data_IF_241820777249
#
_entry.id   IF_241820777249
#
_cell.length_a   1.000
_cell.length_b   1.000
_cell.length_c   1.000
_cell.angle_alpha   90.00
_cell.angle_beta   90.00
_cell.angle_gamma   90.00
#
_symmetry.space_group_name_H-M   'P 1'
#
loop_
_entity.id
_entity.type
_entity.pdbx_description
1 polymer ?
#
# COMPACT_ATOMS: atom_id res chain seq x y z
N UNK A 1 27.46 -2.86 -7.25
CA UNK A 1 26.99 -1.95 -5.97
C UNK A 1 28.64 -1.94 -5.12
N UNK A 2 28.21 -0.67 -4.52
CA UNK A 2 28.78 -0.68 -3.11
C UNK A 2 28.46 -1.66 -2.37
N UNK A 3 29.46 -2.49 -1.82
CA UNK A 3 28.66 -3.35 -0.75
C UNK A 3 28.30 -2.65 0.82
N UNK A 4 29.09 -1.34 1.16
CA UNK A 4 28.38 -1.18 2.30
C UNK A 4 27.38 -0.08 2.17
N UNK A 5 26.50 0.05 0.77
CA UNK A 5 24.86 0.49 1.43
C UNK A 5 24.04 0.02 0.88
N UNK A 6 23.56 -0.63 2.09
CA UNK A 6 22.34 -1.22 2.23
C UNK A 6 20.87 -0.90 0.93
N UNK A 7 20.20 -1.68 0.34
CA UNK A 7 19.46 -1.70 -0.85
C UNK A 7 18.24 -0.53 -0.45
N UNK A 8 17.74 -0.09 -1.81
CA UNK A 8 16.53 0.79 -1.74
C UNK A 8 15.81 -0.22 -2.23
N UNK A 9 14.17 -1.00 -1.70
CA UNK A 9 13.22 -1.87 -2.62
C UNK A 9 12.07 -1.21 -3.10
N UNK A 10 11.93 -0.92 -3.98
CA UNK A 10 10.70 -0.45 -4.52
C UNK A 10 9.46 -1.23 -4.59
N UNK A 11 8.17 -0.99 -3.58
CA UNK A 11 7.30 -2.02 -4.35
C UNK A 11 5.83 -1.40 -3.93
N UNK A 12 5.39 -1.85 -4.75
CA UNK A 12 3.44 -0.98 -5.45
C UNK A 12 2.44 -1.88 -4.75
N UNK A 13 2.57 -3.48 -4.43
CA UNK A 13 1.55 -4.32 -4.02
C UNK A 13 1.76 -5.95 -4.15
N UNK A 14 2.89 -6.65 -4.43
CA UNK A 14 2.81 -7.82 -5.07
C UNK A 14 3.93 -8.58 -4.20
N UNK A 15 3.69 -9.61 -3.25
CA UNK A 15 4.51 -10.63 -2.42
C UNK A 15 3.47 -11.86 -2.86
N UNK A 16 5.01 -12.85 -3.16
CA UNK A 16 4.77 -14.22 -4.28
C UNK A 16 6.06 -14.84 -4.10
N UNK A 17 5.69 -15.96 -3.97
CA UNK A 17 6.52 -16.99 -4.67
C UNK A 17 6.96 -17.34 -6.38
N UNK A 18 8.15 -16.78 -6.50
CA UNK A 18 9.32 -16.91 -7.51
C UNK A 18 10.30 -17.83 -7.68
N UNK A 19 10.75 -18.52 -9.00
CA UNK A 19 11.92 -19.67 -9.07
C UNK A 19 13.28 -18.52 -9.25
N UNK A 20 12.76 -17.51 -9.57
CA UNK A 20 13.99 -16.00 -9.37
C UNK A 20 15.40 -16.42 -8.30
N UNK A 21 16.45 -16.54 -8.69
CA UNK A 21 17.38 -15.86 -7.47
C UNK A 21 17.08 -14.68 -7.17
N UNK A 22 16.93 -14.59 -5.34
CA UNK A 22 17.39 -13.20 -5.21
C UNK A 22 18.40 -12.00 -4.94
N UNK A 23 17.85 -10.74 -5.37
CA UNK A 23 18.74 -9.77 -6.15
C UNK A 23 19.57 -9.34 -5.38
N UNK A 24 19.60 -10.07 -3.65
CA UNK A 24 20.45 -9.15 -2.83
C UNK A 24 20.35 -10.21 -1.57
N UNK A 25 21.46 -11.42 -1.98
CA UNK A 25 21.58 -12.16 -0.90
C UNK A 25 21.62 -12.47 0.28
N UNK A 26 23.18 -11.51 0.51
CA UNK A 26 23.36 -10.99 1.97
C UNK A 26 22.41 -10.30 2.63
N UNK A 27 21.12 -10.52 2.32
CA UNK A 27 19.75 -9.94 2.74
C UNK A 27 19.75 -10.58 3.92
N UNK A 28 20.13 -9.63 5.62
CA UNK A 28 19.96 -9.86 7.10
C UNK A 28 19.56 -9.14 7.81
N UNK A 29 19.76 -9.29 9.38
CA UNK A 29 19.76 -8.24 10.10
C UNK A 29 20.81 -7.37 10.08
N UNK A 30 22.06 -7.75 9.80
CA UNK A 30 23.38 -7.25 9.98
C UNK A 30 23.68 -6.06 8.04
N UNK A 31 22.74 -6.34 6.67
CA UNK A 31 22.58 -5.91 6.23
C UNK A 31 21.11 -5.58 5.48
N UNK A 32 20.40 -4.62 6.72
CA UNK A 32 18.80 -4.49 6.15
C UNK A 32 18.39 -3.78 5.47
N UNK A 33 17.49 -3.89 4.66
CA UNK A 33 17.13 -3.16 3.79
C UNK A 33 16.17 -1.98 4.08
N UNK A 34 15.75 -0.92 3.48
CA UNK A 34 14.81 0.60 3.04
C UNK A 34 13.87 0.11 2.23
N UNK A 35 12.57 0.25 2.76
CA UNK A 35 11.64 -0.16 1.35
C UNK A 35 10.59 1.31 1.15
N UNK A 36 10.90 1.74 -0.07
CA UNK A 36 10.24 2.66 -0.83
C UNK A 36 8.56 2.02 -1.20
N UNK A 37 7.57 2.34 -0.56
CA UNK A 37 6.30 1.32 -0.98
C UNK A 37 5.11 2.19 -1.59
N UNK A 38 4.64 2.07 -2.32
CA UNK A 38 3.46 3.11 -3.02
C UNK A 38 2.39 2.46 -2.58
N UNK A 39 0.87 3.34 -2.41
CA UNK A 39 -0.44 2.39 -2.19
C UNK A 39 -0.24 1.24 -1.26
N UNK A 40 -1.09 -0.03 -1.76
CA UNK A 40 -0.85 -1.04 -1.22
C UNK A 40 0.45 -1.62 -1.52
N UNK A 41 1.54 -1.65 -1.73
CA UNK A 41 2.68 -1.60 -1.48
C UNK A 41 3.44 -1.52 0.23
N UNK A 42 2.79 -0.30 0.80
CA UNK A 42 3.24 -0.43 2.17
C UNK A 42 2.12 -1.36 3.06
N UNK A 43 1.51 -1.86 2.81
CA UNK A 43 0.42 -3.03 3.76
C UNK A 43 1.89 -4.03 3.17
N UNK A 44 1.99 -4.23 2.04
CA UNK A 44 2.98 -5.47 2.12
C UNK A 44 4.27 -5.43 2.43
N UNK A 45 4.73 -4.37 2.58
CA UNK A 45 5.63 -4.52 2.99
C UNK A 45 5.80 -4.52 4.91
N UNK A 46 4.71 -4.29 5.41
CA UNK A 46 4.19 -4.26 6.77
C UNK A 46 3.89 -5.79 7.06
N UNK A 47 3.37 -6.25 6.57
CA UNK A 47 3.03 -7.92 6.04
C UNK A 47 4.17 -8.79 6.45
N UNK A 48 5.16 -8.29 5.37
CA UNK A 48 6.44 -9.12 5.07
C UNK A 48 7.16 -9.05 6.50
N UNK A 49 7.56 -7.55 7.11
CA UNK A 49 7.95 -6.88 8.07
C UNK A 49 7.30 -7.93 9.26
N UNK A 50 6.37 -7.94 9.61
CA UNK A 50 5.81 -8.76 10.49
C UNK A 50 5.93 -10.47 10.30
N UNK A 51 5.96 -10.91 9.38
CA UNK A 51 6.09 -12.65 8.49
C UNK A 51 7.54 -12.42 8.91
N UNK A 52 8.79 -11.69 8.91
CA UNK A 52 9.80 -11.98 9.41
C UNK A 52 10.22 -11.83 10.75
N UNK A 53 9.31 -11.30 11.60
CA UNK A 53 9.65 -11.21 12.68
C UNK A 53 9.12 -12.63 13.38
N UNK A 54 8.11 -12.93 13.13
CA UNK A 54 6.90 -14.27 13.16
C UNK A 54 7.88 -15.47 12.70
N UNK A 55 8.80 -15.57 12.18
CA UNK A 55 9.59 -16.76 11.77
C UNK A 55 8.53 -17.14 10.69
N UNK A 56 7.80 -16.80 9.61
CA UNK A 56 6.97 -17.26 8.89
C UNK A 56 7.86 -18.54 7.47
N UNK A 57 8.48 -18.21 7.21
CA UNK A 57 9.44 -18.51 6.09
C UNK A 57 10.05 -20.30 6.35
N UNK A 58 9.73 -21.09 5.90
CA UNK A 58 10.20 -22.62 6.16
C UNK A 58 11.68 -22.44 5.74
N UNK A 59 12.30 -23.37 6.59
CA UNK A 59 13.85 -23.19 6.11
C UNK A 59 14.63 -21.96 6.30
N UNK A 60 14.12 -21.09 7.11
CA UNK A 60 14.91 -19.49 7.54
C UNK A 60 14.62 -18.91 8.86
N UNK A 61 14.98 -20.00 9.88
CA UNK A 61 14.47 -19.95 11.36
C UNK A 61 15.33 -18.40 11.97
N UNK A 62 16.75 -18.19 11.34
CA UNK A 62 17.07 -16.71 11.84
C UNK A 62 16.23 -15.42 11.15
N UNK A 63 15.25 -15.84 10.62
CA UNK A 63 14.37 -14.15 10.42
C UNK A 63 13.95 -13.59 11.17
N UNK A 64 14.12 -11.64 11.54
CA UNK A 64 13.76 -11.01 11.86
C UNK A 64 13.18 -9.85 11.60
N UNK A 65 12.38 -9.43 12.21
CA UNK A 65 11.62 -7.76 11.90
C UNK A 65 12.91 -6.90 11.50
N UNK A 66 14.22 -6.64 12.10
CA UNK A 66 14.99 -5.83 12.04
C UNK A 66 15.82 -5.83 10.79
N UNK A 67 15.37 -7.07 9.84
CA UNK A 67 16.04 -6.74 8.27
C UNK A 67 15.13 -5.95 7.45
N UNK A 68 13.98 -5.09 8.40
CA UNK A 68 13.81 -3.56 7.37
C UNK A 68 14.16 -2.42 8.24
N UNK A 69 14.87 -1.77 7.58
CA UNK A 69 15.94 -0.99 8.27
C UNK A 69 14.97 0.11 8.10
N UNK A 70 14.30 0.91 7.22
CA UNK A 70 13.23 1.66 6.88
C UNK A 70 11.54 1.45 6.08
N UNK A 71 10.57 1.33 6.21
CA UNK A 71 9.75 1.70 5.41
C UNK A 71 9.41 3.37 5.24
N UNK A 72 9.09 3.95 3.78
CA UNK A 72 8.84 4.92 2.96
C UNK A 72 7.93 4.44 2.45
N UNK A 73 6.21 5.32 2.88
CA UNK A 73 5.11 4.94 2.33
C UNK A 73 5.15 6.16 1.63
N UNK A 74 4.32 6.21 0.24
CA UNK A 74 4.14 7.40 -0.57
C UNK A 74 2.50 6.75 -0.99
N UNK A 75 1.75 7.29 -0.32
CA UNK A 75 0.17 7.25 -0.54
C UNK A 75 0.01 5.56 0.03
N UNK A 76 0.71 5.33 0.93
CA UNK A 76 0.23 4.01 1.16
C UNK A 76 -1.46 4.05 1.76
N UNK A 77 -1.87 2.58 1.69
CA UNK A 77 -3.40 2.11 2.15
C UNK A 77 -3.43 1.81 3.29
N UNK A 78 -2.90 2.82 4.22
CA UNK A 78 -2.44 1.98 5.77
C UNK A 78 -4.11 1.77 6.62
N UNK A 79 -4.97 2.60 5.93
CA UNK A 79 -6.43 2.07 6.82
C UNK A 79 -7.35 1.74 5.90
N UNK A 80 -6.87 1.45 4.94
CA UNK A 80 -7.70 1.36 3.30
C UNK A 80 -8.51 2.22 2.88
N UNK A 81 -9.63 2.20 1.70
CA UNK A 81 -10.02 3.36 1.03
C UNK A 81 -11.46 3.38 1.19
N UNK A 82 -12.33 4.24 1.22
CA UNK A 82 -13.77 4.49 1.11
C UNK A 82 -13.96 4.00 -0.48
N UNK A 83 -12.94 4.28 -1.36
CA UNK A 83 -13.13 3.62 -3.23
C UNK A 83 -13.37 2.30 -3.23
N UNK A 84 -12.92 1.56 -2.11
CA UNK A 84 -12.93 0.19 -2.43
C UNK A 84 -15.13 -0.16 -2.22
N UNK A 85 -15.23 0.59 -1.14
CA UNK A 85 -16.58 0.07 -1.04
C UNK A 85 -17.81 0.84 -2.08
N UNK A 86 -16.83 2.05 -2.15
CA UNK A 86 -17.75 2.76 -3.80
C UNK A 86 -18.00 1.94 -5.45
N UNK A 87 -17.04 1.17 -5.05
CA UNK A 87 -16.49 0.47 -6.56
C UNK A 87 -17.65 -0.50 -6.33
N UNK A 88 -17.55 -1.39 -5.49
CA UNK A 88 -18.59 -2.54 -4.62
C UNK A 88 -18.19 -3.39 -4.37
N UNK A 89 -17.41 -3.37 -2.94
CA UNK A 89 -16.97 -4.15 -1.80
C UNK A 89 -18.45 -3.95 -0.36
N UNK A 90 -18.60 -4.83 -0.08
CA UNK A 90 -19.45 -5.06 1.28
C UNK A 90 -18.77 -4.71 2.13
N UNK A 91 -19.38 -3.81 2.88
CA UNK A 91 -19.33 -3.07 4.42
C UNK A 91 -19.50 -4.07 5.19
N UNK A 92 -20.60 -5.12 4.97
CA UNK A 92 -20.82 -6.47 6.03
C UNK A 92 -19.79 -7.01 6.31
N UNK A 93 -19.62 -7.77 5.38
CA UNK A 93 -18.02 -8.61 5.23
C UNK A 93 -16.92 -8.48 4.73
N UNK A 94 -16.89 -7.55 4.44
CA UNK A 94 -15.49 -6.88 3.57
C UNK A 94 -14.53 -7.62 2.47
N UNK A 95 -14.84 -9.02 2.24
CA UNK A 95 -14.30 -9.87 1.85
C UNK A 95 -14.95 -10.03 0.30
N UNK A 96 -16.18 -9.87 0.44
CA UNK A 96 -16.80 -10.12 -0.86
C UNK A 96 -17.26 -8.51 -1.67
N UNK A 97 -17.84 -9.06 -2.83
CA UNK A 97 -18.34 -8.10 -3.84
C UNK A 97 -19.72 -7.79 -4.03
N UNK A 98 -20.34 -7.01 -3.85
CA UNK A 98 -21.87 -6.58 -4.66
C UNK A 98 -21.70 -7.10 -6.02
N UNK A 99 -23.41 -8.07 -5.56
CA UNK A 99 -23.59 -8.63 -6.63
C UNK A 99 -23.92 -8.05 -7.99
N UNK A 100 -24.22 -6.83 -7.82
CA UNK A 100 -24.55 -5.82 -9.18
C UNK A 100 -23.71 -4.71 -8.50
N UNK A 101 -22.75 -4.08 -9.20
CA UNK A 101 -21.37 -3.50 -8.90
C UNK A 101 -20.17 -2.88 -10.07
N UNK A 102 -19.83 -1.96 -10.53
CA UNK A 102 -18.39 -1.42 -11.03
C UNK A 102 -17.62 -2.55 -10.90
N UNK A 103 -17.17 -3.06 -9.59
CA UNK A 103 -16.21 -3.58 -9.23
C UNK A 103 -16.54 -5.33 -9.53
N UNK A 104 -18.15 -5.09 -9.70
CA UNK A 104 -18.10 -7.01 -10.25
C UNK A 104 -17.98 -7.14 -11.73
N UNK A 105 -18.28 -6.04 -12.44
CA UNK A 105 -17.81 -6.11 -14.07
C UNK A 105 -16.82 -6.18 -14.30
N UNK A 106 -15.77 -5.34 -13.62
CA UNK A 106 -13.94 -5.21 -13.59
C UNK A 106 -13.74 -6.96 -13.27
N UNK A 107 -14.37 -7.65 -11.85
CA UNK A 107 -14.34 -9.02 -11.86
C UNK A 107 -14.32 -10.09 -12.81
N UNK A 108 -15.30 -9.69 -13.91
CA UNK A 108 -15.96 -10.97 -14.57
C UNK A 108 -15.14 -10.71 -15.92
N UNK A 109 -14.52 -9.44 -16.03
CA UNK A 109 -14.11 -8.84 -17.15
C UNK A 109 -12.55 -9.26 -17.16
N UNK A 110 -12.11 -9.35 -15.78
CA UNK A 110 -10.55 -10.38 -15.22
C UNK A 110 -11.09 -11.67 -15.62
N UNK A 111 -11.74 -12.37 -14.93
CA UNK A 111 -11.87 -13.86 -15.10
C UNK A 111 -11.89 -14.29 -16.82
N UNK A 112 -12.71 -13.48 -17.83
CA UNK A 112 -12.91 -13.50 -19.27
C UNK A 112 -11.58 -13.32 -19.57
N UNK A 113 -10.65 -12.28 -18.93
CA UNK A 113 -9.35 -12.07 -19.57
C UNK A 113 -8.33 -12.91 -19.33
N UNK A 114 -8.49 -14.23 -18.62
CA UNK A 114 -7.28 -14.72 -18.38
C UNK A 114 -8.21 -16.10 -18.48
N UNK A 115 -9.01 -16.37 -18.51
CA UNK A 115 -9.58 -17.60 -19.34
C UNK A 115 -9.43 -17.70 -20.64
N UNK A 116 -9.35 -16.51 -21.74
CA UNK A 116 -8.92 -15.79 -23.38
C UNK A 116 -7.65 -16.58 -23.27
N UNK A 117 -6.83 -16.04 -22.21
CA UNK A 117 -5.72 -16.28 -22.26
C UNK A 117 -4.39 -15.49 -23.44
N UNK A 118 -5.05 -14.42 -24.15
CA UNK A 118 -4.43 -14.26 -25.58
C UNK A 118 -3.13 -13.75 -24.55
N UNK A 119 -1.95 -14.35 -25.52
CA UNK A 119 -0.38 -13.61 -25.18
C UNK A 119 -0.43 -12.25 -25.54
N UNK A 120 -0.80 -12.01 -26.66
CA UNK A 120 -0.73 -10.65 -26.82
C UNK A 120 -1.52 -9.26 -25.77
N UNK A 121 -2.44 -9.88 -25.47
CA UNK A 121 -3.41 -8.96 -23.94
C UNK A 121 -2.29 -9.14 -22.98
N UNK A 122 -1.58 -10.03 -22.40
CA UNK A 122 -0.80 -10.59 -21.18
C UNK A 122 0.23 -9.78 -21.78
N UNK A 123 1.17 -9.63 -22.63
CA UNK A 123 2.37 -9.14 -23.11
C UNK A 123 1.76 -7.04 -22.58
N UNK A 124 0.94 -6.60 -23.05
CA UNK A 124 0.42 -5.62 -22.69
C UNK A 124 0.45 -5.45 -21.50
N UNK A 125 -0.45 -6.02 -20.44
CA UNK A 125 -0.61 -6.04 -18.89
C UNK A 125 -1.45 -7.67 -18.34
N UNK A 126 -0.62 -7.51 -17.39
CA UNK A 126 -0.78 -8.57 -16.28
C UNK A 126 -0.96 -8.40 -14.79
N UNK A 127 -2.35 -9.14 -14.80
CA UNK A 127 -3.23 -9.39 -13.57
C UNK A 127 -2.73 -9.41 -12.45
N UNK A 128 -1.83 -10.81 -12.57
CA UNK A 128 -0.65 -11.25 -11.56
C UNK A 128 -2.12 -12.68 -11.20
N UNK A 129 -3.51 -12.87 -11.56
CA UNK A 129 -3.76 -14.48 -11.55
C UNK A 129 -3.29 -15.78 -11.72
N UNK A 130 -2.18 -15.40 -12.51
CA UNK A 130 -1.80 -16.96 -13.34
C UNK A 130 -1.82 -18.45 -12.52
N UNK A 131 -1.56 -18.44 -10.95
CA UNK A 131 -1.74 -19.29 -9.82
C UNK A 131 -2.97 -19.83 -9.80
N UNK A 132 -3.70 -18.81 -10.48
CA UNK A 132 -5.24 -19.66 -10.35
C UNK A 132 -5.26 -20.68 -11.80
N UNK A 133 -4.13 -20.41 -12.89
CA UNK A 133 -4.50 -21.69 -13.49
C UNK A 133 -6.16 -21.39 -14.77
N UNK A 134 -6.43 -20.58 -14.59
CA UNK A 134 -7.93 -20.26 -15.32
C UNK A 134 -8.04 -20.32 -16.28
N UNK A 135 -7.08 -20.83 -17.84
CA UNK A 135 -7.17 -20.50 -18.98
C UNK A 135 -8.15 -21.44 -19.31
N UNK A 136 -8.61 -21.25 -20.38
CA UNK A 136 -9.38 -21.55 -21.51
C UNK A 136 -9.02 -23.34 -21.73
N UNK A 137 -7.85 -23.74 -21.48
CA UNK A 137 -7.10 -24.63 -22.09
C UNK A 137 -7.08 -26.22 -21.01
N UNK A 138 -7.32 -25.02 -19.48
CA UNK A 138 -6.96 -25.73 -18.41
C UNK A 138 -8.54 -26.45 -18.13
N UNK A 139 -9.67 -25.72 -17.95
CA UNK A 139 -10.64 -25.42 -16.82
C UNK A 139 -11.85 -25.38 -18.01
N UNK A 140 -11.76 -24.90 -19.28
CA UNK A 140 -12.67 -25.00 -20.36
C UNK A 140 -14.22 -24.19 -19.97
N UNK A 141 -14.90 -24.26 -20.55
CA UNK A 141 -16.24 -23.43 -20.48
C UNK A 141 -17.25 -23.43 -19.36
N UNK A 142 -16.97 -25.00 -18.79
CA UNK A 142 -17.41 -25.39 -17.72
C UNK A 142 -16.82 -24.65 -16.08
N UNK A 143 -15.63 -24.80 -16.02
CA UNK A 143 -14.63 -23.97 -15.09
C UNK A 143 -15.17 -22.36 -15.15
N UNK A 144 -15.31 -21.91 -16.67
CA UNK A 144 -15.43 -20.51 -16.79
C UNK A 144 -16.79 -20.33 -16.31
N UNK A 145 -18.15 -21.05 -16.44
CA UNK A 145 -19.30 -21.07 -15.53
C UNK A 145 -18.86 -20.62 -14.04
N UNK A 146 -18.43 -22.16 -13.71
CA UNK A 146 -17.78 -21.85 -12.08
C UNK A 146 -17.14 -20.85 -11.49
N UNK A 147 -16.50 -20.35 -12.40
CA UNK A 147 -15.74 -18.82 -11.71
C UNK A 147 -16.31 -17.66 -12.04
N UNK A 148 -18.03 -17.83 -13.27
CA UNK A 148 -18.58 -16.39 -12.61
C UNK A 148 -19.19 -16.58 -11.94
N UNK A 149 -19.69 -17.46 -11.47
CA UNK A 149 -20.98 -18.33 -10.37
C UNK A 149 -20.14 -17.66 -8.84
N UNK A 150 -18.68 -17.26 -9.06
CA UNK A 150 -18.25 -17.10 -8.16
C UNK A 150 -17.70 -18.63 -6.57
N UNK A 151 -18.32 -19.81 -7.71
CA UNK A 151 -17.44 -20.99 -6.97
C UNK A 151 -16.40 -21.25 -6.76
N UNK A 152 -15.26 -20.48 -7.86
CA UNK A 152 -14.21 -21.00 -8.04
C UNK A 152 -12.92 -19.67 -8.56
N UNK A 153 -11.54 -19.69 -8.19
CA UNK A 153 -11.20 -18.79 -9.16
C UNK A 153 -10.57 -17.21 -8.24
N UNK A 154 -10.14 -16.50 -8.58
CA UNK A 154 -9.06 -15.37 -7.84
C UNK A 154 -10.49 -14.42 -6.89
N UNK A 155 -11.68 -14.46 -7.34
CA UNK A 155 -12.37 -13.50 -6.29
C UNK A 155 -13.18 -14.70 -5.59
N UNK A 156 -13.43 -15.42 -4.95
CA UNK A 156 -14.27 -17.04 -4.70
C UNK A 156 -13.47 -16.91 -3.66
N UNK A 157 -12.31 -16.52 -2.56
CA UNK A 157 -11.39 -16.88 -1.65
C UNK A 157 -11.56 -15.63 -0.99
N UNK A 158 -12.06 -14.35 -1.32
CA UNK A 158 -11.48 -13.04 -0.68
C UNK A 158 -10.10 -12.84 -0.75
N UNK A 159 -9.16 -13.80 -1.09
CA UNK A 159 -7.51 -13.65 -1.42
C UNK A 159 -7.09 -12.86 -2.49
N UNK A 160 -7.48 -11.65 -2.26
CA UNK A 160 -7.01 -10.77 -3.50
C UNK A 160 -7.04 -9.32 -3.00
N UNK A 161 -6.23 -8.37 -3.84
CA UNK A 161 -6.30 -6.68 -3.21
C UNK A 161 -7.30 -6.51 -2.19
N UNK A 162 -8.36 -6.23 -3.17
CA UNK A 162 -9.61 -5.29 -2.68
C UNK A 162 -10.33 -5.57 -0.49
N UNK A 163 -10.44 -6.77 -0.91
CA UNK A 163 -10.08 -7.04 0.61
C UNK A 163 -9.82 -6.61 1.54
N UNK A 164 -8.47 -6.27 1.65
CA UNK A 164 -7.39 -5.66 2.47
C UNK A 164 -7.57 -4.53 1.92
N UNK A 165 -7.31 -3.95 1.56
CA UNK A 165 -7.63 -1.97 1.32
C UNK A 165 -9.21 -1.53 1.36
N UNK A 166 -10.24 -2.62 1.98
CA UNK A 166 -11.42 -1.74 2.41
C UNK A 166 -11.03 -1.47 4.07
N UNK A 167 -11.82 -0.44 4.32
CA UNK A 167 -10.86 0.29 5.55
C UNK A 167 -11.26 -0.95 6.45
N UNK A 168 -12.45 -1.67 6.99
CA UNK A 168 -12.63 -3.49 7.90
C UNK A 168 -11.48 -4.61 7.55
N UNK A 169 -11.03 -4.16 5.97
CA UNK A 169 -9.86 -5.51 6.09
C UNK A 169 -8.52 -4.69 6.65
N UNK A 170 -8.31 -3.12 6.29
CA UNK A 170 -7.23 -2.76 6.62
C UNK A 170 -7.22 -3.37 8.47
N UNK A 171 -8.47 -3.04 8.56
CA UNK A 171 -8.60 -2.90 10.68
C UNK A 171 -7.93 -4.65 10.68
N UNK A 172 -8.74 -5.62 10.09
CA UNK A 172 -8.42 -6.99 10.17
C UNK A 172 -6.63 -7.17 10.38
N UNK A 173 -6.04 -6.79 8.61
CA UNK A 173 -4.81 -6.73 8.74
C UNK A 173 -4.13 -5.76 10.15
N UNK A 174 -4.34 -4.63 10.94
CA UNK A 174 -3.55 -3.54 11.24
C UNK A 174 -3.89 -4.36 12.54
N UNK A 175 -4.43 -5.16 12.88
CA UNK A 175 -5.00 -6.25 14.38
C UNK A 175 -3.72 -6.78 14.70
N UNK A 176 -3.47 -7.20 13.60
CA UNK A 176 -1.99 -8.30 13.28
C UNK A 176 -0.65 -7.73 13.09
N UNK A 177 -0.75 -6.54 12.91
CA UNK A 177 0.94 -5.50 12.51
C UNK A 177 1.03 -4.72 13.40
N UNK A 178 2.18 -4.54 13.72
CA UNK A 178 3.09 -3.99 14.78
C UNK A 178 3.87 -2.95 13.84
N UNK A 179 4.08 -2.02 14.87
CA UNK A 179 5.08 -1.18 14.65
C UNK A 179 6.37 -1.52 15.40
N UNK A 180 7.68 -1.90 14.37
CA UNK A 180 8.81 -2.11 15.36
C UNK A 180 9.82 -0.77 15.73
N UNK A 181 10.07 -1.56 17.00
CA UNK A 181 10.69 -0.26 17.70
C UNK A 181 12.49 -0.16 17.12
N UNK A 182 12.69 -0.96 16.17
CA UNK A 182 13.69 -0.90 15.48
C UNK A 182 13.94 -0.39 13.94
N UNK A 183 12.48 -0.10 13.54
CA UNK A 183 12.79 0.22 12.25
C UNK A 183 12.07 2.03 12.38
N UNK A 184 12.56 2.81 10.57
CA UNK A 184 12.29 4.12 10.67
C UNK A 184 10.69 3.93 9.70
N UNK A 185 9.91 4.74 9.99
CA UNK A 185 8.54 4.84 9.53
C UNK A 185 8.44 6.52 8.84
N UNK A 186 8.20 6.58 7.21
CA UNK A 186 7.63 7.79 6.88
C UNK A 186 6.32 7.59 6.11
N UNK A 187 5.42 8.49 6.03
CA UNK A 187 4.63 8.36 5.04
C UNK A 187 4.61 9.80 4.40
N UNK A 188 4.33 9.44 3.23
CA UNK A 188 3.94 10.92 2.46
C UNK A 188 2.08 10.87 1.83
N UNK A 189 0.82 11.40 2.51
CA UNK A 189 -0.17 11.46 2.12
C UNK A 189 -0.13 12.07 1.09
N UNK A 190 -1.35 11.76 -0.23
CA UNK A 190 -1.52 12.63 -1.25
C UNK A 190 -2.57 13.15 -0.69
N UNK A 191 -3.23 14.60 -0.91
CA UNK A 191 -3.88 15.36 -0.99
C UNK A 191 -4.52 16.32 -1.95
N UNK A 192 -5.51 15.62 -2.61
CA UNK A 192 -5.86 16.78 -3.95
C UNK A 192 -7.83 17.17 -3.56
N UNK A 193 -7.58 17.79 -2.21
CA UNK A 193 -9.36 18.32 -2.10
C UNK A 193 -8.99 19.41 -1.31
N UNK A 194 -9.78 20.63 -1.32
CA UNK A 194 -9.74 21.75 -0.84
C UNK A 194 -10.84 22.06 0.00
N UNK A 195 -10.67 22.87 0.91
CA UNK A 195 -12.57 23.20 2.26
C UNK A 195 -13.05 24.56 1.25
N UNK A 196 -14.22 24.19 1.03
CA UNK A 196 -14.73 25.71 -0.09
C UNK A 196 -15.54 25.88 0.71
N UNK A 197 -16.29 26.83 1.37
CA UNK A 197 -17.36 27.37 2.21
C UNK A 197 -18.49 25.72 3.28
N UNK A 198 -17.08 25.28 3.56
CA UNK A 198 -17.41 24.18 4.29
C UNK A 198 -17.84 22.86 3.47
N UNK A 199 -17.61 22.56 2.28
CA UNK A 199 -17.29 21.71 1.50
C UNK A 199 -16.53 21.48 1.30
N UNK A 200 -16.03 20.26 0.73
CA UNK A 200 -14.36 19.72 0.48
C UNK A 200 -14.92 19.71 -1.14
N UNK A 201 -13.79 20.16 -1.85
CA UNK A 201 -13.98 19.84 -3.34
C UNK A 201 -12.91 19.63 -3.98
N UNK A 202 -12.53 18.49 -4.70
CA UNK A 202 -11.36 18.51 -5.67
C UNK A 202 -10.80 20.01 -6.12
N UNK A 203 -8.88 19.84 -6.32
CA UNK A 203 -8.44 20.92 -6.65
C UNK A 203 -7.90 20.43 -8.32
N UNK A 204 -7.90 21.14 -8.99
CA UNK A 204 -7.71 21.21 -10.18
C UNK A 204 -6.27 21.58 -10.30
N UNK A 205 -5.79 20.22 -10.87
CA UNK A 205 -4.57 20.31 -11.47
C UNK A 205 -4.30 20.03 -12.47
N UNK A 206 -3.65 21.11 -13.72
CA UNK A 206 -4.01 21.36 -15.06
C UNK A 206 -3.56 19.64 -16.14
N UNK A 207 -2.65 19.26 -15.35
CA UNK A 207 -2.26 18.06 -15.82
C UNK A 207 -3.00 16.66 -15.44
N UNK A 208 -4.26 16.55 -14.47
CA UNK A 208 -4.79 15.64 -14.13
C UNK A 208 -6.21 14.97 -15.33
N UNK A 209 -6.11 13.92 -15.85
CA UNK A 209 -7.02 13.48 -16.33
C UNK A 209 -8.48 13.86 -15.95
N UNK A 210 -9.59 14.30 -16.62
CA UNK A 210 -10.94 14.45 -15.87
C UNK A 210 -11.55 13.25 -14.81
N UNK A 211 -11.01 12.06 -14.82
CA UNK A 211 -11.42 11.02 -14.43
C UNK A 211 -11.21 10.40 -12.99
N UNK A 212 -10.16 11.37 -12.61
CA UNK A 212 -9.72 11.11 -11.58
C UNK A 212 -9.92 12.68 -10.78
N UNK A 213 -10.77 13.62 -10.95
CA UNK A 213 -11.50 14.77 -10.86
C UNK A 213 -12.65 14.16 -10.24
N UNK A 214 -13.68 13.31 -11.36
CA UNK A 214 -14.84 12.45 -10.76
C UNK A 214 -14.60 11.55 -9.76
N UNK A 215 -13.48 10.93 -9.80
CA UNK A 215 -13.36 9.96 -8.54
C UNK A 215 -12.79 10.66 -7.12
N UNK A 216 -11.73 11.53 -7.16
CA UNK A 216 -11.53 12.38 -6.34
C UNK A 216 -13.59 13.02 -5.49
N UNK A 217 -14.34 13.95 -6.15
CA UNK A 217 -15.69 14.14 -5.86
C UNK A 217 -16.43 13.01 -5.24
N UNK A 218 -16.33 12.16 -5.90
CA UNK A 218 -17.36 10.90 -5.16
C UNK A 218 -16.54 10.52 -3.98
N UNK A 219 -15.38 10.34 -3.42
CA UNK A 219 -14.91 9.85 -2.37
C UNK A 219 -15.01 11.21 -1.41
N UNK A 220 -15.15 12.07 -1.92
CA UNK A 220 -15.50 13.04 -0.89
C UNK A 220 -16.74 13.60 -0.19
N UNK A 221 -17.69 12.79 -0.98
CA UNK A 221 -19.30 12.67 -0.76
C UNK A 221 -19.58 11.09 -0.08
N UNK A 222 -18.64 10.63 0.26
CA UNK A 222 -18.50 9.18 0.85
C UNK A 222 -19.70 9.73 2.42
N UNK A 223 -20.03 8.27 2.45
CA UNK A 223 -20.70 8.44 4.17
C UNK A 223 -20.96 6.82 4.16
N UNK A 224 -20.79 6.44 5.47
CA UNK A 224 -20.93 4.83 6.18
C UNK A 224 -22.10 4.58 5.65
N UNK A 225 -22.84 3.44 5.38
CA UNK A 225 -24.14 2.86 6.02
C UNK A 225 -23.98 3.17 6.93
N UNK A 226 -25.76 3.43 6.88
CA UNK A 226 -26.21 3.92 8.48
C UNK A 226 -26.51 3.01 8.94
N UNK A 227 -27.32 1.92 8.51
CA UNK A 227 -27.43 -0.06 8.75
C UNK A 227 -26.37 -0.68 10.11
N UNK A 228 -24.91 0.14 10.13
CA UNK A 228 -23.76 -0.73 10.80
C UNK A 228 -23.28 0.35 11.27
N UNK A 229 -22.64 -0.21 12.26
CA UNK A 229 -21.65 1.01 13.31
C UNK A 229 -20.74 1.44 12.56
N UNK A 230 -20.31 2.38 12.34
CA UNK A 230 -19.18 2.81 11.68
C UNK A 230 -17.88 2.37 12.21
N UNK A 231 -16.87 1.93 11.66
CA UNK A 231 -15.55 1.67 12.47
C UNK A 231 -14.36 2.67 13.01
N UNK A 232 -14.96 3.99 12.38
CA UNK A 232 -14.55 5.15 13.50
C UNK A 232 -15.28 6.38 13.42
N UNK A 233 -15.04 7.06 13.94
CA UNK A 233 -15.56 8.30 14.97
C UNK A 233 -16.48 9.30 13.81
N UNK A 234 -16.14 9.33 12.87
CA UNK A 234 -16.47 10.48 11.90
C UNK A 234 -16.54 10.38 10.33
N UNK A 235 -17.39 10.75 9.26
CA UNK A 235 -17.12 10.63 7.83
C UNK A 235 -16.29 11.34 7.38
N UNK A 236 -16.13 12.59 7.65
CA UNK A 236 -16.03 14.01 7.41
C UNK A 236 -14.46 13.68 7.32
N UNK A 237 -13.39 13.33 8.31
CA UNK A 237 -12.02 12.71 8.13
C UNK A 237 -11.56 12.07 7.03
N UNK A 238 -12.45 11.26 6.05
CA UNK A 238 -12.40 10.52 5.07
C UNK A 238 -12.86 10.89 3.81
N UNK A 239 -12.95 12.57 3.68
CA UNK A 239 -13.43 13.29 2.45
C UNK A 239 -12.12 13.97 2.02
N UNK A 240 -10.74 14.40 2.81
CA UNK A 240 -9.63 14.27 1.91
C UNK A 240 -9.18 12.69 1.26
N UNK A 241 -9.04 13.20 0.10
CA UNK A 241 -8.42 11.87 -0.98
C UNK A 241 -7.66 12.43 -2.06
N UNK A 242 -7.07 11.45 -2.33
CA UNK A 242 -6.25 12.10 -3.52
C UNK A 242 -7.01 10.88 -4.86
N UNK A 243 -7.83 10.53 -5.15
CA UNK A 243 -8.61 10.27 -5.94
C UNK A 243 -8.51 8.48 -5.88
N UNK A 244 -7.75 7.78 -5.18
CA UNK A 244 -7.87 6.55 -4.83
C UNK A 244 -7.68 6.40 -3.40
N UNK A 245 -6.97 6.93 -2.73
CA UNK A 245 -6.99 6.42 -0.94
C UNK A 245 -7.66 7.98 -0.52
N UNK A 246 -7.79 7.79 0.81
CA UNK A 246 -8.25 9.37 1.53
C UNK A 246 -6.81 9.66 2.31
N UNK A 247 -7.38 11.06 2.67
CA UNK A 247 -5.57 11.44 3.23
C UNK A 247 -5.46 10.68 4.53
N UNK A 248 -6.10 10.98 5.39
CA UNK A 248 -6.27 10.04 6.80
C UNK A 248 -5.64 8.76 6.30
N UNK A 249 -6.45 7.75 5.46
CA UNK A 249 -5.55 7.11 6.24
C UNK A 249 -4.05 6.18 5.25
N UNK A 250 -3.62 7.14 4.58
CA UNK A 250 -2.65 7.11 3.80
C UNK A 250 -1.50 7.58 5.31
N UNK A 251 -1.94 8.52 6.47
CA UNK A 251 -1.05 9.33 7.62
C UNK A 251 -0.13 8.16 8.09
N UNK A 252 -0.61 7.06 8.82
CA UNK A 252 -0.01 6.28 9.76
C UNK A 252 -1.25 5.30 10.26
N UNK A 253 -0.72 3.84 10.37
CA UNK A 253 -2.28 3.16 10.90
C UNK A 253 -2.67 3.30 11.80
N UNK A 254 -3.87 3.89 12.09
CA UNK A 254 -4.71 4.66 12.67
C UNK A 254 -5.90 3.38 13.51
N UNK A 255 -6.00 2.56 12.73
CA UNK A 255 -7.17 1.53 13.14
C UNK A 255 -6.85 0.25 13.65
N UNK A 256 -7.10 -0.66 14.27
CA UNK A 256 -8.14 -0.95 15.29
C UNK A 256 -7.33 0.75 16.65
N UNK A 257 -6.02 0.27 16.50
CA UNK A 257 -5.10 0.88 17.50
C UNK A 257 -4.55 1.72 16.88
N UNK A 258 -3.84 2.93 17.40
CA UNK A 258 -3.43 4.26 16.04
C UNK A 258 -1.94 3.76 16.99
N UNK A 259 -1.21 3.95 16.11
CA UNK A 259 0.34 3.42 16.10
C UNK A 259 0.86 5.00 16.40
N UNK A 260 2.28 4.83 16.69
CA UNK A 260 2.46 6.08 17.44
C UNK A 260 3.17 6.67 15.91
N UNK A 261 2.94 8.09 16.04
CA UNK A 261 3.15 9.17 14.64
C UNK A 261 3.77 10.21 15.33
N UNK A 262 3.75 11.39 14.39
CA UNK A 262 4.09 12.89 14.32
C UNK A 262 4.15 13.10 12.90
N UNK A 263 3.34 14.11 12.74
CA UNK A 263 3.46 15.27 11.73
C UNK A 263 4.41 16.01 11.53
N UNK A 264 5.20 15.88 10.27
CA UNK A 264 6.47 17.15 9.89
C UNK A 264 6.13 18.26 9.10
N UNK A 265 6.03 19.49 9.50
CA UNK A 265 5.76 20.51 8.93
C UNK A 265 7.18 20.64 8.43
N UNK A 266 8.44 20.87 9.03
CA UNK A 266 10.06 20.92 7.94
C UNK A 266 10.54 19.70 8.13
N UNK A 267 11.10 19.08 7.25
CA UNK A 267 12.38 17.94 7.22
C UNK A 267 13.47 17.93 7.33
N UNK A 268 13.95 19.25 6.84
CA UNK A 268 15.46 19.53 7.03
C UNK A 268 16.01 19.85 8.37
N UNK A 269 15.43 19.68 9.54
CA UNK A 269 15.54 19.79 10.84
C UNK A 269 14.78 18.62 11.53
N UNK A 270 14.41 17.61 10.88
CA UNK A 270 13.91 16.44 11.47
C UNK A 270 14.77 15.59 11.92
N UNK A 271 14.88 15.39 13.14
CA UNK A 271 15.73 14.11 13.74
C UNK A 271 14.80 12.94 14.00
N UNK A 272 14.62 12.14 13.14
CA UNK A 272 13.62 10.79 13.38
C UNK A 272 14.38 9.99 14.24
N UNK A 273 13.18 9.48 14.97
CA UNK A 273 13.43 8.40 16.16
C UNK A 273 12.85 6.79 15.60
N UNK A 274 13.38 5.70 16.15
CA UNK A 274 13.00 4.29 15.82
C UNK A 274 11.52 4.10 16.11
N UNK A 275 10.66 3.45 15.22
CA UNK A 275 9.50 3.25 15.88
C UNK A 275 8.22 3.82 15.68
N UNK A 276 8.46 5.00 15.12
CA UNK A 276 7.65 6.37 15.39
C UNK A 276 7.36 6.37 13.63
N UNK A 277 6.08 6.64 13.08
CA UNK A 277 5.42 6.87 12.04
C UNK A 277 5.78 8.74 11.75
N UNK A 278 6.29 9.19 10.76
CA UNK A 278 6.96 10.50 10.67
C UNK A 278 6.23 11.21 9.28
N UNK A 279 4.64 11.81 9.42
CA UNK A 279 3.97 11.90 7.75
C UNK A 279 4.43 13.26 7.31
N UNK A 280 4.07 14.14 5.64
CA UNK A 280 3.70 15.20 5.84
C UNK A 280 2.98 14.89 4.62
N UNK A 281 2.12 15.83 4.93
CA UNK A 281 0.58 15.34 3.51
C UNK A 281 1.28 16.83 2.36
N UNK A 282 1.36 16.14 1.20
CA UNK A 282 1.51 16.87 -0.06
C UNK A 282 0.63 16.96 -1.42
N UNK A 283 0.16 18.04 -1.73
CA UNK A 283 -0.41 18.25 -2.70
C UNK A 283 -0.45 17.27 -3.98
N UNK A 284 -1.18 16.57 -4.22
CA UNK A 284 -0.85 15.36 -5.64
C UNK A 284 -2.04 14.79 -5.52
N UNK A 285 -1.73 14.01 -6.96
CA UNK A 285 -3.03 13.15 -7.15
C UNK A 285 -1.90 11.34 -6.88
N UNK A 286 -2.88 10.67 -7.19
CA UNK A 286 -2.27 9.47 -6.39
C UNK A 286 -1.25 8.80 -7.40
N UNK A 287 -1.14 8.56 -8.80
CA UNK A 287 -0.16 7.83 -9.62
C UNK A 287 0.57 8.90 -9.56
N UNK A 288 0.61 10.64 -9.31
CA UNK A 288 1.54 11.62 -9.59
C UNK A 288 3.13 11.36 -9.31
N UNK A 289 3.38 10.67 -7.98
CA UNK A 289 4.47 10.03 -7.61
C UNK A 289 5.42 8.91 -8.49
N UNK A 290 4.25 8.17 -9.34
CA UNK A 290 5.12 7.34 -10.34
C UNK A 290 5.15 7.68 -12.04
N UNK A 291 4.75 8.67 -12.55
CA UNK A 291 4.51 9.60 -13.56
C UNK A 291 5.73 10.17 -13.12
N UNK A 292 5.98 10.95 -12.73
CA UNK A 292 6.92 12.25 -12.54
C UNK A 292 8.31 12.38 -12.18
N UNK A 293 8.76 10.90 -11.35
CA UNK A 293 9.79 10.33 -10.64
C UNK A 293 11.35 10.85 -11.66
N UNK A 294 11.23 11.03 -13.03
CA UNK A 294 11.81 11.43 -13.97
C UNK A 294 12.13 13.13 -14.63
N UNK A 295 11.02 13.89 -13.91
CA UNK A 295 10.95 15.34 -14.48
C UNK A 295 11.69 16.04 -13.88
N UNK A 296 13.21 16.44 -13.89
CA UNK A 296 13.80 17.25 -13.14
C UNK A 296 13.54 18.63 -13.18
N UNK A 297 13.68 19.01 -11.30
CA UNK A 297 12.82 20.30 -10.83
C UNK A 297 11.34 20.23 -10.20
N UNK A 298 10.58 18.92 -10.62
CA UNK A 298 9.26 18.68 -9.85
C UNK A 298 9.66 18.12 -8.68
N UNK A 299 8.46 18.59 -7.22
CA UNK A 299 8.70 18.29 -5.95
C UNK A 299 8.82 16.67 -5.82
N UNK A 300 8.40 15.77 -7.04
CA UNK A 300 8.11 14.69 -6.53
C UNK A 300 9.57 13.85 -7.11
N UNK A 301 10.46 14.19 -7.93
CA UNK A 301 12.11 13.89 -8.18
C UNK A 301 12.64 14.52 -6.76
N UNK A 302 12.58 15.60 -6.28
CA UNK A 302 12.92 16.07 -4.71
C UNK A 302 12.55 15.14 -4.04
N UNK A 303 11.37 14.60 -3.85
CA UNK A 303 10.94 13.93 -2.75
C UNK A 303 11.43 12.33 -2.85
N UNK A 304 11.43 12.23 -3.45
CA UNK A 304 12.63 10.47 -4.17
C UNK A 304 13.92 10.79 -3.78
N UNK A 305 14.80 11.81 -4.34
CA UNK A 305 16.12 12.54 -3.64
C UNK A 305 16.01 13.02 -1.99
N UNK A 306 14.71 13.15 -1.36
CA UNK A 306 15.12 13.11 -0.16
C UNK A 306 15.05 12.03 0.73
N UNK A 307 14.34 10.59 -0.08
CA UNK A 307 14.25 9.83 0.43
C UNK A 307 15.44 9.15 0.36
N UNK A 308 16.09 8.88 -0.55
CA UNK A 308 17.39 8.19 -0.74
C UNK A 308 18.18 8.70 0.04
N UNK A 309 18.16 10.37 -0.13
CA UNK A 309 19.50 11.02 0.92
C UNK A 309 19.15 10.75 2.42
N UNK A 310 18.36 10.61 2.85
CA UNK A 310 17.75 10.02 4.04
C UNK A 310 18.11 8.56 4.72
N UNK A 311 17.58 7.95 3.53
CA UNK A 311 17.78 6.42 3.74
C UNK A 311 19.28 5.89 3.86
N UNK A 312 19.96 6.81 3.48
CA UNK A 312 21.70 6.50 3.07
C UNK A 312 21.99 7.09 4.95
N UNK A 313 21.90 8.46 4.94
CA UNK A 313 21.97 9.09 6.58
C UNK A 313 21.79 7.91 7.48
N UNK A 314 20.57 7.51 7.70
CA UNK A 314 19.94 6.57 8.65
C UNK A 314 20.24 5.22 9.03
N UNK A 315 21.44 4.58 7.98
CA UNK A 315 22.40 3.72 7.85
C UNK A 315 23.63 4.08 8.58
N UNK A 316 24.00 5.39 8.67
CA UNK A 316 25.36 5.86 9.43
C UNK A 316 25.04 5.90 10.86
N UNK A 317 23.72 6.49 11.30
CA UNK A 317 22.76 6.59 12.70
C UNK A 317 22.34 5.46 13.22
N UNK A 318 22.23 4.31 13.19
CA UNK A 318 21.96 3.03 13.52
C UNK A 318 23.09 2.19 13.32
N UNK A 319 23.99 2.25 12.38
CA UNK A 319 25.34 1.57 13.22
C UNK A 319 26.63 2.70 14.35
N UNK A 320 25.76 3.55 14.39
CA UNK A 320 26.33 4.32 15.59
C UNK A 320 25.66 4.17 16.98
N UNK A 321 24.28 3.93 16.77
CA UNK A 321 23.33 3.80 17.77
C UNK A 321 23.76 1.92 18.34
N UNK A 322 23.80 1.22 17.60
CA UNK A 322 24.41 -0.13 18.04
C UNK A 322 25.92 -0.25 18.54
N UNK A 323 27.18 0.55 17.98
CA UNK A 323 28.34 0.83 18.60
C UNK A 323 28.39 1.09 20.00
N UNK A 324 27.40 2.08 20.69
CA UNK A 324 26.94 2.56 21.52
C UNK A 324 26.17 2.03 22.46
N UNK A 325 25.29 0.79 22.39
CA UNK A 325 24.87 0.38 22.95
C UNK A 325 25.58 -1.33 23.39
N UNK A 326 26.59 -1.51 22.30
CA UNK A 326 27.17 -2.28 22.71
C UNK A 326 29.23 -1.99 23.39
N UNK A 327 29.16 -1.05 24.06
CA UNK A 327 30.32 -0.09 24.45
C UNK A 327 29.88 -0.32 26.13
N UNK A 328 28.25 -0.25 26.64
CA UNK A 328 27.67 -0.29 27.96
C UNK A 328 27.01 -1.39 28.43
N UNK A 329 28.13 -2.80 27.52
CA UNK A 329 27.70 -4.36 28.31
C UNK A 329 28.66 -4.65 28.49
#
# INVERSE_FOLDING_TARGET
MNPSTPPIVLIHGVLGFGEEAGKYPEWDEDHPIHFAAHSAGAQVVRVLQQMLADKTFKGLANTSGNWVASLTSLCGALNGSTKAYIMGMKPEDWRHVKPVSVLQICCLGIILYDWLDMSWMKSYYHFGFDHFNISRRKIGVRGLVDCLLGNAGPFASGDWVLPDITISGSIHTNSQLTTFPNTFYFSYPAKLTKRVRGFIVPTSIPEMNPWFFFEVFLMSLWRYPTDLPPPYEGDEDWWDNDGVLNTISMTHPILPNEHPHQLVADELNLQPRLGIWYYKIMEAYHSQFLTNAGTEGNQFSQLSDTVFKRCRQLVIKKSSAMVLQNEDD
#
